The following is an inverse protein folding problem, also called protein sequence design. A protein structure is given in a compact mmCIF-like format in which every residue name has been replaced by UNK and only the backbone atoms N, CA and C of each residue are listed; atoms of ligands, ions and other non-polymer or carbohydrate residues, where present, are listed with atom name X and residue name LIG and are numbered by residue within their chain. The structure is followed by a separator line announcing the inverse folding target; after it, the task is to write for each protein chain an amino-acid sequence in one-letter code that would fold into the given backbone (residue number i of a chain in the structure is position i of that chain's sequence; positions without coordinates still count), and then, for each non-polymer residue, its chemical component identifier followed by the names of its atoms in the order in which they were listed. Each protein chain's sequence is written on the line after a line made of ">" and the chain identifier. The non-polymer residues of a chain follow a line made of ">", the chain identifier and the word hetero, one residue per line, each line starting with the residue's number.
data_IF_258190057103
#
_entry.id   IF_258190057103
#
_cell.length_a   1.000
_cell.length_b   1.000
_cell.length_c   1.000
_cell.angle_alpha   90.00
_cell.angle_beta   90.00
_cell.angle_gamma   90.00
#
_symmetry.space_group_name_H-M   'P 1'
#
loop_
_entity.id
_entity.type
_entity.pdbx_description
1 polymer ?
#
# COMPACT_ATOMS: atom_id res chain seq x y z
N UNK A 1 -8.32 7.66 7.63
CA UNK A 1 -7.39 7.23 6.58
C UNK A 1 -8.53 7.96 5.30
N UNK A 2 -8.01 8.96 4.85
CA UNK A 2 -8.54 9.76 3.37
C UNK A 2 -9.23 8.61 2.54
N UNK A 3 -10.27 8.88 2.25
CA UNK A 3 -11.09 7.73 1.73
C UNK A 3 -10.59 7.45 0.12
N UNK A 4 -9.20 6.69 -0.10
CA UNK A 4 -9.06 6.73 -1.69
C UNK A 4 -10.45 6.90 -2.72
N UNK A 5 -9.68 7.93 -3.58
CA UNK A 5 -10.91 7.88 -5.01
C UNK A 5 -11.40 6.61 -5.60
N UNK A 6 -10.34 5.59 -5.51
CA UNK A 6 -10.47 4.39 -6.28
C UNK A 6 -10.19 3.07 -5.67
N UNK A 7 -10.42 2.06 -5.33
CA UNK A 7 -9.66 0.79 -4.83
C UNK A 7 -8.73 0.06 -5.84
N UNK A 8 -8.00 -0.60 -5.18
CA UNK A 8 -7.14 -1.55 -5.73
C UNK A 8 -7.47 -2.45 -7.12
N UNK A 9 -8.95 -3.13 -6.29
CA UNK A 9 -9.41 -3.76 -7.32
C UNK A 9 -9.94 -2.71 -8.45
N UNK A 10 -10.53 -1.87 -8.37
CA UNK A 10 -10.54 -1.12 -9.34
C UNK A 10 -9.78 -0.76 -10.19
N UNK A 11 -8.62 -0.44 -10.30
CA UNK A 11 -7.09 -0.13 -10.34
C UNK A 11 -6.70 -1.21 -11.83
N UNK A 12 -6.36 -2.32 -10.40
CA UNK A 12 -6.28 -3.44 -11.43
C UNK A 12 -6.90 -3.94 -12.92
N UNK A 13 -8.61 -3.36 -12.50
CA UNK A 13 -8.96 -3.83 -13.49
C UNK A 13 -9.30 -2.87 -14.38
N UNK A 14 -8.88 -1.98 -14.89
CA UNK A 14 -8.39 -0.72 -15.64
C UNK A 14 -7.08 -1.02 -15.97
N UNK A 15 -6.45 -1.62 -15.30
CA UNK A 15 -4.77 -2.14 -15.92
C UNK A 15 -5.25 -3.36 -16.98
N UNK A 16 -5.67 -4.03 -16.36
CA UNK A 16 -6.48 -5.29 -17.23
C UNK A 16 -7.00 -5.24 -18.73
N UNK A 17 -7.60 -4.18 -18.71
CA UNK A 17 -8.46 -3.83 -19.81
C UNK A 17 -7.47 -2.68 -20.60
N UNK A 18 -6.67 -2.61 -20.38
CA UNK A 18 -5.36 -1.81 -21.41
C UNK A 18 -4.19 -2.83 -21.87
N UNK A 19 -3.80 -4.12 -20.83
CA UNK A 19 -3.34 -5.09 -21.40
C UNK A 19 -4.04 -6.17 -22.21
N UNK A 20 -5.31 -6.25 -22.26
CA UNK A 20 -6.52 -7.04 -23.39
C UNK A 20 -6.13 -5.89 -24.23
N UNK A 21 -5.95 -4.70 -24.48
CA UNK A 21 -5.40 -3.78 -25.65
C UNK A 21 -6.63 -2.73 -25.90
N UNK A 22 -6.96 -2.28 -24.79
CA UNK A 22 -7.89 -1.00 -24.42
C UNK A 22 -6.79 0.39 -24.67
N UNK A 23 -7.64 1.52 -25.56
CA UNK A 23 -6.96 2.41 -25.75
C UNK A 23 -6.67 3.00 -24.32
N UNK A 24 -5.32 3.59 -23.87
CA UNK A 24 -5.23 4.54 -22.48
C UNK A 24 -5.85 5.83 -22.34
N UNK A 25 -6.10 5.92 -23.83
CA UNK A 25 -7.17 7.81 -23.60
C UNK A 25 -8.46 7.13 -23.46
N UNK A 26 -9.05 6.08 -23.88
CA UNK A 26 -10.56 6.00 -23.93
C UNK A 26 -10.81 5.61 -22.19
N UNK A 27 -9.92 4.60 -21.88
CA UNK A 27 -9.74 4.10 -19.91
C UNK A 27 -9.78 5.40 -19.55
N UNK A 28 -8.77 6.12 -19.35
CA UNK A 28 -8.94 7.61 -19.54
C UNK A 28 -10.23 8.39 -18.87
N UNK A 29 -11.23 8.57 -20.07
CA UNK A 29 -12.08 9.14 -20.44
C UNK A 29 -13.25 8.80 -20.02
N UNK A 30 -13.40 6.86 -19.67
CA UNK A 30 -14.47 6.10 -19.12
C UNK A 30 -13.96 6.37 -17.85
N UNK A 31 -13.17 6.09 -17.32
CA UNK A 31 -12.84 6.09 -15.47
C UNK A 31 -13.08 7.53 -15.13
N UNK A 32 -13.06 8.60 -15.83
CA UNK A 32 -13.15 10.24 -15.29
C UNK A 32 -11.47 10.20 -14.77
N UNK A 33 -10.21 9.42 -15.10
CA UNK A 33 -9.19 9.90 -14.54
C UNK A 33 -8.12 10.31 -16.00
N UNK A 34 -6.76 10.80 -15.24
CA UNK A 34 -5.89 11.40 -16.60
C UNK A 34 -4.68 10.07 -17.16
N UNK A 35 -4.58 10.18 -18.20
CA UNK A 35 -3.58 9.05 -18.57
C UNK A 35 -2.55 8.71 -17.74
N UNK A 36 -1.99 9.93 -17.82
CA UNK A 36 -0.74 10.16 -16.87
C UNK A 36 -1.25 9.22 -15.41
N UNK A 37 -2.26 9.16 -14.92
CA UNK A 37 -2.82 8.41 -13.22
C UNK A 37 -3.09 6.87 -14.14
N UNK A 38 -2.95 6.28 -15.24
CA UNK A 38 -2.89 5.17 -15.49
C UNK A 38 -1.42 4.93 -15.77
N UNK A 39 -0.89 5.10 -16.36
CA UNK A 39 0.87 4.70 -16.04
C UNK A 39 1.28 5.28 -15.01
N UNK A 40 0.90 6.06 -13.72
CA UNK A 40 1.11 5.96 -12.28
C UNK A 40 0.41 4.53 -11.46
N UNK A 41 -0.56 4.07 -12.12
CA UNK A 41 -0.98 2.79 -11.35
C UNK A 41 -0.04 1.50 -12.02
N UNK A 42 -0.01 1.31 -13.77
CA UNK A 42 1.06 0.61 -13.88
C UNK A 42 2.04 0.16 -13.78
N UNK A 43 2.89 1.66 -13.15
CA UNK A 43 4.26 1.35 -12.58
C UNK A 43 3.70 1.14 -11.46
N UNK A 44 2.97 0.58 -10.37
CA UNK A 44 2.58 0.59 -9.00
C UNK A 44 1.93 -0.93 -9.04
N UNK A 45 1.07 -1.23 -9.63
CA UNK A 45 0.76 -2.05 -9.69
C UNK A 45 0.43 -3.20 -11.38
N UNK A 46 1.14 -2.89 -11.78
CA UNK A 46 1.00 -3.65 -13.24
C UNK A 46 2.33 -5.13 -12.72
N UNK A 47 1.42 -6.12 -13.09
CA UNK A 47 1.81 -7.44 -13.30
C UNK A 47 1.13 -7.74 -11.76
N UNK A 48 0.24 -6.79 -11.19
CA UNK A 48 -0.09 -7.84 -9.97
C UNK A 48 -1.69 -8.51 -9.95
N UNK A 49 -2.00 -9.90 -9.99
CA UNK A 49 -2.80 -9.54 -9.66
C UNK A 49 -3.84 -9.37 -8.16
N UNK A 50 -5.27 -9.37 -8.38
CA UNK A 50 -5.75 -8.60 -7.22
C UNK A 50 -5.88 -9.54 -6.05
N UNK A 51 -5.49 -10.61 -6.07
CA UNK A 51 -5.62 -11.30 -4.72
C UNK A 51 -3.75 -10.90 -4.06
N UNK A 52 -2.71 -10.54 -4.89
CA UNK A 52 -1.28 -10.48 -4.83
C UNK A 52 -1.46 -8.76 -4.26
N UNK A 53 -2.29 -7.90 -4.53
CA UNK A 53 -2.37 -6.36 -4.33
C UNK A 53 -3.53 -6.47 -2.91
N UNK A 54 -3.81 -7.55 -2.39
CA UNK A 54 -4.64 -7.48 -1.32
C UNK A 54 -3.86 -8.19 0.06
N UNK A 55 -3.12 -9.07 -0.30
CA UNK A 55 -1.58 -9.83 0.16
C UNK A 55 -0.87 -8.71 0.66
N UNK A 56 -0.14 -7.67 -0.28
CA UNK A 56 0.77 -7.15 0.08
C UNK A 56 0.17 -6.05 0.57
N UNK A 57 -1.52 -5.22 0.69
CA UNK A 57 -1.75 -5.03 1.58
C UNK A 57 -1.78 -5.03 2.82
N UNK A 58 -2.62 -6.29 3.46
CA UNK A 58 -2.35 -7.31 4.52
C UNK A 58 -0.99 -7.25 4.79
N UNK A 59 -0.17 -7.85 3.90
CA UNK A 59 1.46 -7.40 5.06
C UNK A 59 2.21 -6.49 5.31
N UNK A 60 1.46 -4.93 4.64
CA UNK A 60 2.27 -3.92 4.97
C UNK A 60 1.88 -2.92 6.26
N UNK A 61 0.32 -3.56 6.38
CA UNK A 61 -0.83 -2.92 7.44
C UNK A 61 0.31 -3.93 8.66
N UNK A 62 0.27 -5.56 8.81
CA UNK A 62 0.97 -6.13 9.71
C UNK A 62 2.51 -5.57 9.52
N UNK A 63 3.53 -5.15 9.25
CA UNK A 63 4.70 -4.62 8.93
C UNK A 63 4.54 -3.95 10.01
N UNK A 64 3.42 -2.55 9.63
CA UNK A 64 3.45 -1.09 10.61
C UNK A 64 3.18 -1.48 11.50
N UNK A 65 2.50 -2.35 12.06
CA UNK A 65 1.79 -2.79 13.73
C UNK A 65 3.11 -3.34 14.42
N UNK A 66 3.34 -4.15 13.58
CA UNK A 66 4.73 -4.85 14.32
C UNK A 66 6.31 -3.92 14.86
N UNK A 67 6.36 -3.07 13.65
CA UNK A 67 7.52 -1.88 13.72
C UNK A 67 6.75 -1.03 14.96
N UNK A 68 6.21 -1.00 15.32
CA UNK A 68 5.18 -0.08 15.84
C UNK A 68 5.41 -0.88 17.56
N UNK A 69 4.94 -1.82 17.53
CA UNK A 69 4.57 -2.78 18.93
C UNK A 69 6.60 -2.88 18.97
N UNK A 70 7.88 -3.23 18.31
CA UNK A 70 8.67 -3.45 18.94
C UNK A 70 9.10 -2.17 19.02
N UNK A 71 9.15 -0.37 18.44
CA UNK A 71 9.42 0.32 18.96
C UNK A 71 8.36 0.91 20.74
N UNK A 72 7.52 0.91 21.24
CA UNK A 72 6.92 0.40 22.40
C UNK A 72 7.57 -0.36 22.61
N UNK A 73 7.78 -2.08 22.63
CA UNK A 73 8.83 -2.18 23.67
C UNK A 73 10.77 -2.56 24.47
N UNK A 74 10.68 -1.52 22.82
CA UNK A 74 12.21 -1.25 22.91
C UNK A 74 12.53 0.28 23.71
N UNK A 75 11.63 0.84 23.90
CA UNK A 75 11.39 1.75 24.60
C UNK A 75 11.66 1.25 25.92
N UNK A 76 10.03 0.72 26.28
CA UNK A 76 10.29 0.08 27.65
C UNK A 76 11.14 -0.64 28.28
N UNK A 77 12.07 -1.83 27.49
CA UNK A 77 13.28 -1.93 27.62
C UNK A 77 14.42 -1.39 28.37
N UNK A 78 14.47 -0.04 27.23
CA UNK A 78 15.38 0.89 27.67
C UNK A 78 15.06 1.91 28.99
N UNK A 79 14.23 2.28 29.28
CA UNK A 79 13.54 2.40 30.67
C UNK A 79 13.67 1.53 31.65
N UNK A 80 13.47 0.89 31.44
CA UNK A 80 13.53 -0.40 32.57
C UNK A 80 15.41 -0.75 32.69
N UNK A 81 16.26 -0.47 31.94
CA UNK A 81 17.67 -0.64 32.14
C UNK A 81 18.16 0.20 32.48
N UNK A 82 17.75 1.28 32.52
CA UNK A 82 18.05 3.12 33.78
C UNK A 82 17.76 2.63 34.51
N UNK A 83 16.65 2.40 35.19
CA UNK A 83 16.14 2.65 36.18
C UNK A 83 16.74 1.60 36.87
N UNK A 84 17.35 0.74 36.40
CA UNK A 84 18.35 -0.82 37.25
C UNK A 84 19.91 -0.35 36.99
N UNK A 85 19.95 0.58 36.08
CA UNK A 85 21.52 0.98 36.52
C UNK A 85 21.86 2.02 37.37
N UNK A 86 20.77 2.69 38.09
CA UNK A 86 20.51 4.31 38.83
C UNK A 86 20.48 3.28 39.98
N UNK A 87 20.52 2.17 40.94
CA UNK A 87 20.46 1.43 41.68
C UNK A 87 21.44 1.33 42.90
N UNK A 88 22.94 1.86 42.36
CA UNK A 88 24.38 1.64 42.44
C UNK A 88 24.96 2.87 42.47
#
# INVERSE_FOLDING_TARGET
>A
MKRKRFTEEQIIGVLKEAEAGAKTADLARRHGVSEATIYNWKAKYGGLEVSEARRLRELESENAKLKRLLADTMLDNVALKDLLSKKW
#
